data_IF_417607174101
#
_entry.id   IF_417607174101
#
_cell.length_a   1.000
_cell.length_b   1.000
_cell.length_c   1.000
_cell.angle_alpha   90.00
_cell.angle_beta   90.00
_cell.angle_gamma   90.00
#
_symmetry.space_group_name_H-M   'P 1'
#
loop_
_entity.id
_entity.type
_entity.pdbx_description
1 polymer ?
#
# COMPACT_ATOMS: atom_id res chain seq x y z
N UNK A 1 -15.74 -5.07 -7.13
CA UNK A 1 -14.54 -5.32 -7.24
C UNK A 1 -13.52 -6.65 -6.86
N UNK A 2 -12.30 -7.07 -7.97
CA UNK A 2 -11.59 -7.82 -6.95
C UNK A 2 -10.93 -7.88 -5.80
N UNK A 3 -10.70 -9.23 -4.84
CA UNK A 3 -10.40 -9.64 -3.68
C UNK A 3 -8.81 -9.60 -4.10
N UNK A 4 -8.72 -9.40 -3.04
CA UNK A 4 -7.08 -10.22 -2.90
C UNK A 4 -6.83 -11.53 -3.35
N UNK A 5 -6.17 -11.61 -4.19
CA UNK A 5 -6.11 -13.42 -4.54
C UNK A 5 -4.85 -13.98 -3.40
N UNK A 6 -5.28 -14.86 -3.61
CA UNK A 6 -4.93 -15.78 -2.31
C UNK A 6 -3.75 -16.97 -3.32
N UNK A 7 -2.64 -16.81 -3.03
CA UNK A 7 -1.32 -17.70 -3.60
C UNK A 7 -0.65 -18.02 -2.95
N UNK A 8 -0.28 -17.33 -1.78
CA UNK A 8 0.43 -17.99 -0.77
C UNK A 8 0.51 -19.51 -0.02
N UNK A 9 -0.57 -19.48 -0.21
CA UNK A 9 -0.89 -21.25 0.55
C UNK A 9 -1.04 -21.82 -0.61
N UNK A 10 -1.01 -21.60 -1.93
CA UNK A 10 -1.17 -22.95 -3.24
C UNK A 10 0.56 -23.41 -3.68
N UNK A 11 1.04 -22.15 -3.41
CA UNK A 11 2.97 -21.96 -3.72
C UNK A 11 3.63 -22.47 -2.58
N UNK A 12 3.37 -22.01 -1.33
CA UNK A 12 4.45 -22.67 -0.40
C UNK A 12 4.32 -23.51 0.37
N UNK A 13 5.27 -24.68 0.15
CA UNK A 13 5.44 -26.05 -0.71
C UNK A 13 5.67 -26.35 1.18
N UNK A 14 6.63 -25.65 1.61
CA UNK A 14 7.47 -26.13 3.16
C UNK A 14 6.70 -25.39 4.23
N UNK A 15 5.82 -24.96 3.88
CA UNK A 15 4.70 -24.09 4.59
C UNK A 15 5.49 -23.19 5.70
N UNK A 16 6.20 -22.38 5.42
CA UNK A 16 7.18 -21.33 6.13
C UNK A 16 6.41 -19.87 6.24
N UNK A 17 5.48 -19.90 5.73
CA UNK A 17 4.62 -18.17 5.07
C UNK A 17 5.03 -17.32 4.40
N UNK A 18 6.24 -17.81 3.77
CA UNK A 18 6.32 -16.89 2.43
C UNK A 18 6.81 -17.51 1.34
N UNK A 19 7.25 -17.03 0.48
CA UNK A 19 7.63 -17.80 -1.02
C UNK A 19 8.80 -17.84 -1.20
N UNK A 20 10.14 -18.68 -1.35
CA UNK A 20 11.26 -18.51 -2.27
C UNK A 20 11.49 -18.41 -3.44
N UNK A 21 12.67 -18.31 -3.99
CA UNK A 21 13.06 -17.81 -5.60
C UNK A 21 11.97 -18.71 -6.78
N UNK A 22 12.34 -20.32 -6.23
CA UNK A 22 11.43 -21.28 -6.79
C UNK A 22 10.10 -20.94 -7.42
N UNK A 23 9.60 -20.89 -5.68
CA UNK A 23 8.21 -20.79 -5.69
C UNK A 23 7.39 -19.39 -6.32
N UNK A 24 8.11 -18.72 -5.88
CA UNK A 24 7.52 -17.74 -6.59
C UNK A 24 7.75 -17.23 -8.01
N UNK A 25 8.91 -18.10 -8.72
CA UNK A 25 8.41 -18.03 -9.57
C UNK A 25 7.37 -19.01 -10.48
N UNK A 26 6.95 -19.96 -9.50
CA UNK A 26 5.58 -20.86 -10.09
C UNK A 26 4.31 -20.22 -9.90
N UNK A 27 4.38 -19.31 -8.64
CA UNK A 27 3.52 -18.32 -8.40
C UNK A 27 2.96 -17.18 -9.42
N UNK A 28 4.49 -16.44 -10.03
CA UNK A 28 4.41 -15.94 -11.38
C UNK A 28 3.66 -16.00 -12.41
N UNK A 29 4.05 -17.33 -12.72
CA UNK A 29 3.17 -17.80 -14.37
C UNK A 29 1.76 -18.06 -13.79
N UNK A 30 1.50 -18.48 -12.58
CA UNK A 30 0.25 -18.51 -12.32
C UNK A 30 -0.43 -17.47 -11.84
N UNK A 31 0.11 -16.18 -11.80
CA UNK A 31 -0.33 -15.10 -11.81
C UNK A 31 -0.48 -14.45 -12.82
N UNK A 32 0.29 -14.45 -14.11
CA UNK A 32 0.37 -13.52 -15.04
C UNK A 32 -1.29 -14.37 -15.89
N UNK A 33 -1.42 -15.49 -15.69
CA UNK A 33 -2.36 -16.53 -16.75
C UNK A 33 -3.45 -15.89 -16.27
N UNK A 34 -3.91 -15.66 -15.12
CA UNK A 34 -4.95 -15.25 -14.07
C UNK A 34 -5.52 -13.77 -14.14
N UNK A 35 -4.24 -12.74 -14.87
CA UNK A 35 -4.86 -11.61 -15.01
C UNK A 35 -6.06 -11.26 -15.41
N UNK A 36 -7.09 -10.40 -15.41
CA UNK A 36 -7.96 -10.03 -16.35
C UNK A 36 -7.88 -8.83 -17.02
N UNK A 37 -7.32 -9.35 -18.21
CA UNK A 37 -7.10 -8.41 -19.88
C UNK A 37 -5.50 -9.22 -20.09
N UNK A 38 -4.87 -10.43 -20.07
CA UNK A 38 -4.19 -11.07 -20.51
C UNK A 38 -3.18 -10.36 -21.86
N UNK A 39 -1.83 -9.86 -21.74
CA UNK A 39 -1.27 -9.55 -22.73
C UNK A 39 0.05 -11.11 -22.77
N UNK A 40 -0.24 -11.61 -23.69
CA UNK A 40 0.32 -12.33 -24.86
C UNK A 40 1.34 -11.83 -25.09
N UNK A 41 2.51 -12.40 -25.43
CA UNK A 41 3.50 -11.79 -25.82
C UNK A 41 3.38 -11.62 -27.43
N UNK A 42 3.25 -10.25 -28.01
CA UNK A 42 3.21 -10.11 -29.52
C UNK A 42 1.75 -9.66 -30.11
N UNK A 43 1.62 -7.80 -30.00
CA UNK A 43 0.60 -7.38 -30.84
C UNK A 43 0.44 -6.09 -30.67
N UNK A 44 0.69 -5.46 -31.40
CA UNK A 44 0.84 -4.30 -31.56
C UNK A 44 -0.26 -2.66 -31.54
N UNK A 45 0.50 -1.95 -31.02
CA UNK A 45 -0.43 -0.69 -30.81
C UNK A 45 -1.92 -0.49 -31.63
N UNK A 46 -3.04 -0.67 -30.84
CA UNK A 46 -3.87 -0.57 -31.39
C UNK A 46 -5.14 0.52 -30.57
N UNK A 47 -5.48 1.60 -31.00
CA UNK A 47 -6.31 2.46 -30.28
C UNK A 47 -7.89 2.21 -29.62
N UNK A 48 -7.50 2.81 -27.83
CA UNK A 48 -8.94 1.95 -27.39
C UNK A 48 -10.03 3.14 -27.43
N UNK A 49 -11.09 2.47 -28.55
CA UNK A 49 -11.92 3.20 -28.66
C UNK A 49 -13.19 3.77 -27.48
N UNK A 50 -13.53 4.33 -27.03
CA UNK A 50 -14.73 5.41 -26.31
C UNK A 50 -16.21 4.47 -26.42
N UNK A 51 -16.27 4.41 -24.83
CA UNK A 51 -17.55 4.72 -24.31
C UNK A 51 -18.03 5.58 -23.54
N UNK A 52 -18.95 6.41 -24.38
CA UNK A 52 -19.70 7.70 -23.43
C UNK A 52 -21.04 7.91 -24.13
N UNK A 53 -21.96 7.69 -23.89
CA UNK A 53 -23.59 8.13 -24.38
C UNK A 53 -23.16 9.87 -24.86
N UNK A 54 -23.68 10.12 -25.50
CA UNK A 54 -24.06 11.61 -26.31
C UNK A 54 -24.09 12.62 -25.65
N UNK A 55 -24.20 13.57 -24.41
CA UNK A 55 -24.32 14.56 -24.36
C UNK A 55 -24.17 14.74 -22.49
N UNK A 56 -23.29 13.66 -21.98
CA UNK A 56 -22.74 14.18 -21.02
C UNK A 56 -21.38 14.83 -20.47
N UNK A 57 -21.06 16.08 -19.62
CA UNK A 57 -20.24 16.99 -19.10
C UNK A 57 -18.80 15.74 -19.03
N UNK A 58 -17.59 16.85 -20.19
CA UNK A 58 -16.57 16.37 -20.37
C UNK A 58 -15.73 15.72 -19.10
N UNK A 59 -14.86 14.43 -18.88
CA UNK A 59 -14.60 13.86 -17.97
C UNK A 59 -13.64 15.29 -17.43
N UNK A 60 -13.56 14.93 -15.82
CA UNK A 60 -12.76 15.93 -15.11
C UNK A 60 -11.46 16.01 -15.53
N UNK A 61 -10.60 16.66 -15.61
CA UNK A 61 -9.30 17.41 -16.59
C UNK A 61 -8.14 16.94 -15.82
N UNK A 62 -7.93 15.57 -15.80
CA UNK A 62 -7.17 14.95 -15.24
C UNK A 62 -6.77 13.22 -15.60
N UNK A 63 -7.72 12.90 -17.41
CA UNK A 63 -7.32 11.81 -17.38
C UNK A 63 -7.35 12.15 -18.92
N UNK A 64 -6.61 13.20 -18.95
CA UNK A 64 -5.66 13.89 -20.72
C UNK A 64 -4.07 13.62 -20.26
N UNK A 65 -3.37 12.77 -20.93
CA UNK A 65 -2.07 12.47 -21.01
C UNK A 65 -1.04 13.95 -20.75
N UNK A 66 -0.89 13.69 -20.09
CA UNK A 66 0.82 14.59 -20.05
C UNK A 66 1.53 13.72 -20.42
N UNK A 67 2.57 13.86 -21.80
CA UNK A 67 3.47 13.45 -21.89
C UNK A 67 4.37 13.01 -20.72
N UNK A 68 4.15 11.83 -20.26
CA UNK A 68 5.27 11.84 -19.39
C UNK A 68 6.50 11.59 -19.50
N UNK A 69 7.69 12.11 -18.65
CA UNK A 69 8.88 12.13 -18.94
C UNK A 69 9.34 11.02 -19.38
N UNK A 70 10.54 10.93 -20.28
CA UNK A 70 11.33 9.47 -20.26
C UNK A 70 11.77 8.80 -18.97
N UNK A 71 11.15 7.40 -18.43
CA UNK A 71 12.24 7.01 -17.86
C UNK A 71 13.31 6.86 -17.42
N UNK A 72 13.85 7.74 -16.29
CA UNK A 72 15.25 8.11 -16.23
C UNK A 72 15.81 7.54 -14.84
N UNK A 73 16.85 6.84 -14.68
CA UNK A 73 17.42 5.91 -13.60
C UNK A 73 18.10 7.19 -12.64
N UNK A 74 17.90 6.79 -11.79
CA UNK A 74 17.92 7.85 -10.31
C UNK A 74 19.69 7.66 -10.21
N UNK A 75 20.13 8.81 -9.68
CA UNK A 75 21.89 9.24 -9.15
C UNK A 75 22.10 7.47 -8.29
N UNK A 76 23.26 7.09 -8.13
CA UNK A 76 23.36 5.74 -7.94
C UNK A 76 23.77 6.38 -6.33
N UNK A 77 23.49 5.70 -5.20
CA UNK A 77 23.88 6.04 -3.74
C UNK A 77 24.57 5.14 -3.26
N UNK A 78 25.57 4.82 -2.34
CA UNK A 78 25.97 3.75 -1.99
C UNK A 78 25.50 3.93 -0.20
N UNK A 79 25.57 2.94 0.10
CA UNK A 79 24.98 2.79 2.06
C UNK A 79 26.49 3.52 2.42
N UNK A 80 27.46 3.64 2.41
CA UNK A 80 28.62 4.08 3.06
C UNK A 80 28.75 5.91 2.77
N UNK A 81 27.66 6.35 1.63
CA UNK A 81 27.65 7.81 1.49
C UNK A 81 26.68 8.05 2.57
N UNK A 82 25.99 7.18 3.03
CA UNK A 82 24.59 7.91 3.96
C UNK A 82 24.96 7.47 5.33
N UNK A 83 25.46 8.78 6.60
CA UNK A 83 25.93 8.51 7.61
C UNK A 83 23.98 8.05 8.35
N UNK A 84 24.09 6.86 9.53
CA UNK A 84 23.43 6.96 10.61
C UNK A 84 22.70 8.16 10.89
N UNK A 85 21.53 7.98 11.12
CA UNK A 85 20.32 9.03 12.12
C UNK A 85 19.91 8.47 13.13
N UNK A 86 20.56 8.94 14.27
CA UNK A 86 19.54 8.81 15.67
C UNK A 86 18.15 9.80 16.31
N UNK A 87 17.10 9.48 15.50
CA UNK A 87 16.24 9.77 15.68
C UNK A 87 15.28 9.01 15.65
N UNK A 88 13.43 9.12 16.37
CA UNK A 88 12.65 8.56 16.00
C UNK A 88 12.04 8.36 15.22
N UNK A 89 11.64 7.02 14.46
CA UNK A 89 11.51 6.77 13.13
C UNK A 89 10.35 7.74 12.34
N UNK A 90 9.56 8.32 13.11
CA UNK A 90 8.62 9.38 12.33
C UNK A 90 8.53 10.48 12.83
N UNK A 91 10.34 11.20 12.90
CA UNK A 91 10.62 12.45 12.96
C UNK A 91 10.66 13.32 12.10
N UNK A 92 9.93 14.57 11.90
CA UNK A 92 9.19 15.34 10.57
C UNK A 92 11.14 16.20 9.69
N UNK A 93 11.37 16.44 10.65
CA UNK A 93 12.78 16.94 10.63
C UNK A 93 13.94 16.59 9.80
N UNK A 94 13.76 14.52 9.48
CA UNK A 94 15.02 13.95 9.21
C UNK A 94 13.87 13.22 8.34
N UNK A 95 15.04 13.23 7.34
CA UNK A 95 14.94 12.40 5.79
C UNK A 95 15.70 11.28 5.97
N UNK A 96 15.13 9.76 6.51
CA UNK A 96 16.13 8.67 6.03
C UNK A 96 16.38 8.44 5.23
N UNK A 97 17.59 8.06 4.46
CA UNK A 97 18.16 6.68 3.39
C UNK A 97 17.24 5.66 3.85
N UNK A 98 16.46 4.54 2.81
CA UNK A 98 16.21 3.28 3.02
C UNK A 98 16.49 3.05 1.69
N UNK A 99 17.68 1.76 2.10
CA UNK A 99 17.83 0.88 1.30
C UNK A 99 17.28 -0.71 0.99
N UNK A 100 16.74 -0.79 -0.30
CA UNK A 100 16.33 -2.07 -0.72
C UNK A 100 16.77 -2.78 -1.13
N UNK A 101 17.48 -3.87 -1.34
CA UNK A 101 18.41 -4.60 -2.17
C UNK A 101 17.46 -6.36 -2.40
N UNK A 102 17.04 -6.23 -3.44
CA UNK A 102 16.41 -7.51 -4.02
C UNK A 102 17.36 -8.72 -4.34
N UNK A 103 17.28 -9.82 -4.62
CA UNK A 103 18.26 -10.86 -4.89
C UNK A 103 18.16 -10.46 -6.61
N UNK A 104 17.12 -10.49 -7.36
CA UNK A 104 17.01 -9.91 -8.80
C UNK A 104 16.91 -8.38 -9.78
N UNK A 105 17.37 -8.22 -9.94
CA UNK A 105 17.48 -7.40 -11.20
C UNK A 105 15.89 -7.47 -11.60
N UNK A 106 14.97 -8.05 -11.94
CA UNK A 106 13.49 -7.66 -12.17
C UNK A 106 12.45 -7.50 -11.41
N UNK A 107 13.09 -7.09 -10.37
CA UNK A 107 12.29 -6.89 -8.53
C UNK A 107 10.40 -6.00 -9.32
N UNK A 108 10.57 -5.37 -10.14
CA UNK A 108 9.79 -4.16 -10.29
C UNK A 108 8.47 -4.74 -11.00
N UNK A 109 9.32 -5.85 -12.18
CA UNK A 109 8.23 -6.84 -12.75
C UNK A 109 7.70 -7.50 -11.62
N UNK A 110 8.35 -8.53 -10.97
CA UNK A 110 7.72 -9.54 -9.66
C UNK A 110 6.58 -8.79 -9.23
N UNK A 111 7.05 -7.85 -8.48
CA UNK A 111 6.07 -6.74 -7.59
C UNK A 111 5.15 -6.79 -8.34
N UNK A 112 4.89 -6.64 -9.78
CA UNK A 112 4.19 -6.09 -10.01
C UNK A 112 2.95 -7.56 -10.37
N UNK A 113 3.48 -8.37 -10.99
CA UNK A 113 3.40 -10.00 -11.00
C UNK A 113 1.98 -10.18 -9.58
N UNK A 114 2.69 -10.07 -8.56
CA UNK A 114 1.87 -9.90 -7.10
C UNK A 114 0.96 -9.20 -6.74
N UNK A 115 0.81 -7.78 -7.72
CA UNK A 115 0.41 -7.00 -6.77
C UNK A 115 -1.60 -7.23 -7.03
N UNK A 116 -1.81 -7.06 -6.00
CA UNK A 116 -3.43 -7.24 -5.14
C UNK A 116 -3.40 -9.06 -4.62
N UNK A 117 -2.26 -9.66 -4.78
CA UNK A 117 -2.01 -11.48 -4.45
C UNK A 117 -1.48 -11.07 -2.57
N UNK A 118 -1.62 -12.10 -1.80
CA UNK A 118 -1.42 -12.17 -0.46
C UNK A 118 0.80 -12.33 -0.32
N UNK A 119 1.23 -12.66 -1.76
CA UNK A 119 2.69 -12.65 -1.41
C UNK A 119 3.57 -11.13 -1.99
N UNK A 120 4.46 -11.47 -1.02
CA UNK A 120 5.92 -10.19 -0.80
C UNK A 120 6.62 -10.46 -1.63
N UNK A 121 7.36 -9.59 -1.79
CA UNK A 121 8.85 -9.86 -2.67
C UNK A 121 9.86 -9.60 -1.90
N UNK A 122 10.37 -10.86 -1.22
CA UNK A 122 11.48 -10.32 0.02
C UNK A 122 12.69 -9.71 -0.49
N UNK A 123 12.97 -8.73 0.42
CA UNK A 123 14.46 -7.85 -0.34
C UNK A 123 15.21 -8.04 1.31
N UNK A 124 16.47 -7.28 1.47
CA UNK A 124 17.10 -6.46 2.66
C UNK A 124 17.16 -5.46 2.50
N UNK A 125 16.71 -4.81 3.93
CA UNK A 125 16.38 -3.34 3.75
C UNK A 125 17.60 -3.15 4.75
N UNK A 126 18.15 -1.99 4.51
CA UNK A 126 19.32 -1.35 5.43
C UNK A 126 18.76 0.07 5.63
N UNK A 127 18.84 0.46 6.72
CA UNK A 127 18.78 1.64 7.04
C UNK A 127 19.68 2.40 8.48
N UNK A 128 20.09 3.38 8.80
CA UNK A 128 21.00 3.97 9.52
C UNK A 128 22.00 3.07 9.85
N UNK A 129 22.92 2.74 8.74
CA UNK A 129 23.93 1.59 8.60
C UNK A 129 23.83 -0.11 9.25
N UNK A 130 22.10 -0.32 9.46
CA UNK A 130 21.30 -1.70 10.37
C UNK A 130 21.03 -2.59 9.21
N UNK A 131 21.03 -3.72 8.89
CA UNK A 131 20.40 -5.13 7.89
C UNK A 131 19.15 -5.34 9.03
N UNK A 132 18.39 -5.33 8.25
CA UNK A 132 16.74 -6.10 8.20
C UNK A 132 17.21 -6.95 6.98
N UNK A 133 16.95 -8.35 7.14
CA UNK A 133 17.13 -9.62 5.94
C UNK A 133 15.24 -9.69 5.59
N UNK A 134 15.10 -10.37 4.96
CA UNK A 134 14.17 -10.93 4.68
C UNK A 134 12.87 -9.81 5.29
N UNK A 135 12.82 -8.76 4.46
CA UNK A 135 11.71 -7.68 4.75
C UNK A 135 10.69 -8.15 3.35
N UNK A 136 9.41 -8.06 3.54
CA UNK A 136 8.59 -8.00 2.44
C UNK A 136 8.35 -6.88 1.94
N UNK A 137 8.16 -6.92 0.80
CA UNK A 137 7.66 -5.77 -0.42
C UNK A 137 6.89 -6.07 -0.98
N UNK A 138 5.76 -5.22 -1.28
CA UNK A 138 4.55 -5.11 -2.06
C UNK A 138 4.39 -3.90 -2.79
N UNK A 139 4.20 -3.91 -4.06
CA UNK A 139 3.11 -2.30 -4.61
C UNK A 139 1.91 -1.99 -3.92
N UNK A 140 1.45 -0.86 -3.46
CA UNK A 140 -0.09 -0.62 -2.85
C UNK A 140 -0.19 0.59 -3.95
N UNK A 141 -1.54 0.83 -3.45
CA UNK A 141 -2.47 2.18 -3.99
C UNK A 141 -3.80 1.57 -4.70
N UNK A 142 -4.51 2.01 -5.34
CA UNK A 142 -5.47 2.09 -7.00
C UNK A 142 -4.49 2.90 -7.74
N UNK A 143 -5.52 4.48 -7.50
CA UNK A 143 -5.03 4.97 -8.61
C UNK A 143 -3.39 4.99 -9.10
N UNK A 144 -2.94 5.33 -7.76
CA UNK A 144 -1.61 5.98 -7.90
C UNK A 144 -0.31 4.47 -8.71
N UNK A 145 -1.07 3.37 -8.72
CA UNK A 145 -0.48 1.79 -9.06
C UNK A 145 -0.77 1.96 -10.56
N UNK A 146 -2.18 2.30 -11.26
CA UNK A 146 -2.30 2.48 -12.76
C UNK A 146 -2.41 3.29 -13.36
N UNK A 147 -2.19 4.46 -12.79
CA UNK A 147 -1.35 5.39 -13.42
C UNK A 147 -0.33 6.13 -13.49
N UNK A 148 0.52 5.09 -12.73
CA UNK A 148 2.07 5.32 -13.05
C UNK A 148 2.81 3.96 -13.88
N UNK A 149 3.17 4.35 -14.54
CA UNK A 149 3.97 3.69 -15.52
C UNK A 149 4.99 2.62 -14.70
N UNK A 150 5.49 1.25 -15.25
CA UNK A 150 6.62 0.93 -15.11
C UNK A 150 7.61 1.72 -15.42
N UNK A 151 9.20 1.53 -14.46
CA UNK A 151 9.79 2.31 -14.29
C UNK A 151 9.49 3.74 -13.62
N UNK A 152 8.52 3.76 -13.49
CA UNK A 152 8.20 5.29 -12.58
C UNK A 152 8.10 4.99 -11.22
N UNK A 153 7.79 5.80 -10.35
CA UNK A 153 7.79 5.80 -8.63
C UNK A 153 6.63 5.36 -8.44
N UNK A 154 6.46 4.04 -8.26
CA UNK A 154 5.05 3.86 -7.28
C UNK A 154 5.01 3.30 -6.42
N UNK A 155 3.95 3.40 -5.04
CA UNK A 155 3.89 3.22 -3.99
C UNK A 155 4.23 2.23 -3.71
N UNK A 156 5.44 2.18 -2.09
CA UNK A 156 5.93 0.46 -1.75
C UNK A 156 4.95 -0.06 -0.15
N UNK A 157 4.53 -0.62 0.16
CA UNK A 157 4.39 -1.20 1.33
C UNK A 157 5.54 -2.06 1.83
N UNK A 158 6.27 -1.94 2.78
CA UNK A 158 7.45 -2.69 3.79
C UNK A 158 6.32 -3.36 4.50
N UNK A 159 7.06 -4.46 4.84
CA UNK A 159 6.78 -5.61 5.63
C UNK A 159 8.21 -6.35 6.67
N UNK A 160 8.48 -5.55 7.78
CA UNK A 160 9.56 -5.89 8.28
C UNK A 160 9.49 -7.07 8.96
N UNK A 161 8.58 -7.73 9.05
CA UNK A 161 8.15 -9.15 9.75
C UNK A 161 7.71 -10.50 9.28
N UNK A 162 8.37 -10.20 7.87
CA UNK A 162 7.89 -11.20 6.87
C UNK A 162 7.84 -12.80 7.65
N UNK A 163 9.13 -12.60 8.03
CA UNK A 163 10.07 -14.03 8.20
C UNK A 163 10.17 -14.23 10.27
N UNK A 164 10.94 -13.32 10.20
CA UNK A 164 11.24 -12.27 11.87
C UNK A 164 10.23 -11.76 12.21
N UNK A 165 8.99 -12.81 12.39
CA UNK A 165 8.58 -11.91 13.72
C UNK A 165 8.50 -10.74 14.97
N UNK A 166 9.55 -11.19 15.27
CA UNK A 166 10.22 -9.80 16.25
C UNK A 166 11.29 -8.81 15.73
N UNK A 167 11.07 -8.94 14.13
CA UNK A 167 12.31 -7.53 13.34
C UNK A 167 11.33 -6.27 13.29
N UNK A 168 11.60 -5.54 13.72
CA UNK A 168 11.32 -4.22 14.05
C UNK A 168 12.44 -3.28 13.86
N UNK A 169 11.92 -1.93 13.15
CA UNK A 169 12.59 -0.77 12.61
C UNK A 169 11.80 0.27 13.49
N UNK A 170 12.98 0.58 14.87
CA UNK A 170 12.41 1.70 15.53
C UNK A 170 11.26 1.79 16.23
N UNK A 171 10.82 0.28 16.24
CA UNK A 171 9.51 0.06 17.09
C UNK A 171 8.50 -0.44 16.15
N UNK A 172 8.45 -0.21 14.67
CA UNK A 172 7.46 -0.47 13.72
C UNK A 172 8.05 -1.77 12.77
N UNK A 173 6.62 -2.24 12.43
CA UNK A 173 6.91 -3.81 11.36
C UNK A 173 6.55 -3.15 10.25
N UNK A 174 5.73 -2.30 9.98
CA UNK A 174 5.53 -1.54 8.78
C UNK A 174 5.51 -0.37 8.23
N UNK A 175 5.93 -0.39 7.03
CA UNK A 175 6.12 1.05 6.60
C UNK A 175 5.35 1.18 5.17
N UNK A 176 4.57 2.73 4.86
CA UNK A 176 3.62 2.63 3.65
C UNK A 176 4.51 4.44 3.36
N UNK A 177 5.09 3.70 1.91
CA UNK A 177 5.94 4.52 1.44
C UNK A 177 5.15 5.01 0.20
N UNK A 178 4.36 5.96 0.18
CA UNK A 178 3.50 6.80 -1.00
C UNK A 178 4.15 7.40 -1.76
N UNK A 179 4.27 7.44 -3.30
CA UNK A 179 5.02 8.10 -3.98
C UNK A 179 4.33 9.92 -4.41
N UNK A 180 3.27 10.05 -3.95
CA UNK A 180 2.79 11.59 -4.03
C UNK A 180 2.84 12.07 -5.22
N UNK A 181 2.34 10.61 -6.11
CA UNK A 181 1.83 11.41 -7.92
C UNK A 181 1.32 12.17 -8.14
N UNK A 182 -0.16 12.50 -7.30
CA UNK A 182 -0.83 13.78 -7.56
C UNK A 182 -0.87 15.00 -6.76
N UNK A 183 0.54 14.83 -5.84
CA UNK A 183 0.88 16.04 -4.86
C UNK A 183 2.10 16.62 -5.54
N UNK A 184 2.10 17.47 -6.05
CA UNK A 184 4.13 18.08 -6.49
C UNK A 184 4.69 18.70 -5.54
N UNK A 185 4.10 18.83 -4.47
CA UNK A 185 4.16 19.65 -3.05
C UNK A 185 5.19 18.67 -2.21
N UNK A 186 4.12 17.56 -2.45
CA UNK A 186 4.81 16.11 -1.33
C UNK A 186 4.15 16.71 0.20
N UNK A 187 3.79 18.18 0.35
CA UNK A 187 2.92 18.19 1.62
C UNK A 187 1.66 17.99 1.87
N UNK A 188 0.97 17.49 1.10
CA UNK A 188 -0.36 17.39 1.17
C UNK A 188 -0.63 16.47 2.35
N UNK A 189 -0.04 14.98 2.67
CA UNK A 189 -0.35 13.56 3.40
C UNK A 189 0.44 14.21 4.88
N UNK A 190 1.54 15.30 4.98
CA UNK A 190 2.16 15.52 5.91
C UNK A 190 1.48 16.37 6.77
N UNK A 191 0.92 17.31 6.04
CA UNK A 191 0.79 18.64 7.12
C UNK A 191 -1.26 18.52 7.32
N UNK A 192 -1.73 17.46 6.42
CA UNK A 192 -3.09 17.06 6.50
C UNK A 192 -2.83 16.20 7.92
N UNK A 193 -2.05 15.10 8.06
CA UNK A 193 -2.08 14.00 8.99
C UNK A 193 -1.25 15.15 10.39
N UNK A 194 -0.28 16.19 10.08
CA UNK A 194 0.27 16.84 11.28
C UNK A 194 -0.90 17.85 11.84
N UNK A 195 -1.77 18.41 10.95
CA UNK A 195 -2.99 18.87 12.00
C UNK A 195 -3.69 18.15 12.40
N UNK A 196 -3.90 17.41 11.79
CA UNK A 196 -5.40 16.08 12.54
C UNK A 196 -5.06 15.38 13.60
N UNK A 197 -3.76 15.09 13.78
CA UNK A 197 -3.42 14.44 15.34
C UNK A 197 -3.55 15.89 16.17
N UNK A 198 -3.44 16.84 16.20
CA UNK A 198 -4.29 18.08 17.24
C UNK A 198 -5.39 17.49 17.40
N UNK A 199 -6.54 16.94 17.15
CA UNK A 199 -7.40 16.87 17.56
C UNK A 199 -8.21 15.38 17.45
N UNK A 200 -7.37 14.80 17.01
CA UNK A 200 -7.94 12.76 16.88
C UNK A 200 -6.57 12.03 16.90
N UNK A 201 -6.49 10.61 17.35
CA UNK A 201 -5.00 9.82 16.59
C UNK A 201 -5.38 9.61 15.19
N UNK A 202 -4.10 9.71 14.51
CA UNK A 202 -4.04 9.87 13.39
C UNK A 202 -2.47 9.83 12.70
N UNK A 203 -2.80 9.08 12.21
CA UNK A 203 -1.00 8.49 11.23
C UNK A 203 -0.40 9.75 11.69
N UNK A 204 1.28 8.65 11.98
CA UNK A 204 2.53 9.99 12.10
C UNK A 204 2.78 9.58 10.27
N UNK A 205 3.99 10.85 9.93
CA UNK A 205 4.01 10.94 8.96
C UNK A 205 5.60 12.18 8.29
N UNK A 206 6.59 11.27 7.97
CA UNK A 206 7.81 12.16 7.33
C UNK A 206 8.02 11.40 6.07
N UNK A 207 8.94 12.08 5.87
CA UNK A 207 9.51 11.72 4.50
C UNK A 207 11.24 10.94 4.71
N UNK A 208 11.14 10.40 3.46
CA UNK A 208 12.29 8.70 3.21
C UNK A 208 12.55 9.07 2.00
N UNK A 209 14.21 8.98 1.80
CA UNK A 209 15.07 8.33 0.13
C UNK A 209 14.45 6.96 -0.01
N UNK A 210 14.21 6.50 -0.67
CA UNK A 210 14.50 5.36 -1.35
C UNK A 210 15.47 4.96 -2.20
N UNK A 211 16.22 4.13 -2.15
CA UNK A 211 17.21 3.16 -2.79
C UNK A 211 16.80 2.10 -3.21
N UNK A 212 17.00 1.83 -4.34
CA UNK A 212 16.54 -0.06 -4.58
C UNK A 212 17.69 -0.44 -5.40
N UNK A 213 18.57 -1.45 -5.04
CA UNK A 213 19.67 -1.68 -5.74
C UNK A 213 21.18 -0.80 -6.33
N UNK A 214 21.06 0.07 -5.08
CA UNK A 214 21.53 0.95 -5.44
C UNK A 214 21.43 2.26 -6.07
N UNK A 215 19.91 2.48 -6.62
CA UNK A 215 19.58 3.19 -7.29
C UNK A 215 18.68 4.32 -6.47
N UNK A 216 18.79 5.66 -6.35
CA UNK A 216 17.62 6.59 -6.18
C UNK A 216 16.49 6.26 -6.73
N UNK A 217 15.16 6.53 -6.14
CA UNK A 217 13.79 6.76 -6.65
C UNK A 217 13.61 7.99 -5.80
N UNK A 218 14.35 8.52 -4.80
CA UNK A 218 13.66 10.02 -4.84
C UNK A 218 13.06 9.99 -3.38
N UNK A 219 12.54 10.88 -3.08
CA UNK A 219 11.68 11.18 -2.00
C UNK A 219 10.62 10.17 -1.55
N UNK A 220 9.97 9.95 -0.92
CA UNK A 220 8.87 9.10 -0.49
C UNK A 220 8.02 9.76 0.92
N UNK A 221 6.45 9.30 0.84
CA UNK A 221 6.24 9.97 2.24
C UNK A 221 5.92 8.94 3.39
N UNK A 222 6.30 8.85 3.98
CA UNK A 222 6.49 7.77 4.91
C UNK A 222 5.11 8.02 5.72
N UNK A 223 3.90 7.18 5.59
CA UNK A 223 2.47 7.25 6.62
C UNK A 223 2.69 5.86 7.36
N UNK A 224 2.30 6.21 9.06
CA UNK A 224 1.69 5.15 9.86
C UNK A 224 1.12 4.32 8.88
N UNK A 225 0.88 2.76 9.19
CA UNK A 225 0.34 2.03 9.05
C UNK A 225 -1.15 2.33 10.08
N UNK A 226 -2.21 2.01 9.84
CA UNK A 226 -2.88 1.97 10.63
C UNK A 226 -3.35 0.22 11.56
N UNK A 227 -2.92 0.11 12.12
CA UNK A 227 -2.18 -1.52 13.01
C UNK A 227 -2.18 -1.43 13.97
N UNK A 228 -2.41 -2.34 14.79
CA UNK A 228 -1.88 -2.45 16.51
C UNK A 228 -0.35 -1.85 17.25
N UNK A 229 0.29 -1.43 16.76
CA UNK A 229 1.22 -0.46 17.18
C UNK A 229 0.38 0.65 16.72
N UNK A 230 -0.33 1.07 15.72
CA UNK A 230 -1.14 2.53 15.85
C UNK A 230 -2.10 2.76 17.45
N UNK A 231 -2.84 1.49 17.23
CA UNK A 231 -3.52 1.72 18.39
C UNK A 231 -3.02 1.61 19.94
N UNK A 232 -1.82 0.81 19.79
CA UNK A 232 -0.65 0.65 21.31
C UNK A 232 -0.31 2.40 21.67
N UNK A 233 -0.07 3.06 20.36
CA UNK A 233 0.09 4.42 20.58
C UNK A 233 -0.55 5.38 21.20
N UNK A 234 -2.04 4.81 20.96
CA UNK A 234 -3.37 6.50 20.44
C UNK A 234 -4.60 6.15 21.51
N UNK A 235 -4.32 4.40 22.00
CA UNK A 235 -5.48 4.25 23.42
C UNK A 235 -5.21 3.46 23.93
N UNK A 236 -5.68 2.94 24.84
CA UNK A 236 -5.50 1.90 26.24
C UNK A 236 -4.96 0.67 25.95
N UNK A 237 -5.65 0.32 24.63
CA UNK A 237 -5.25 -1.20 24.41
C UNK A 237 -5.55 -0.78 22.95
N UNK A 238 -5.23 -2.28 22.14
CA UNK A 238 -5.80 -2.85 20.91
C UNK A 238 -6.20 -3.57 20.41
N UNK A 239 -7.29 -3.72 21.10
CA UNK A 239 -8.28 -4.23 20.88
C UNK A 239 -9.41 -3.32 20.48
N UNK A 240 -10.31 -4.69 19.81
CA UNK A 240 -11.53 -3.91 18.44
C UNK A 240 -11.52 -4.12 17.31
N UNK A 241 -12.45 -3.76 16.23
CA UNK A 241 -12.83 -3.93 14.86
C UNK A 241 -11.87 -2.78 14.21
N UNK A 242 -11.19 -3.09 13.41
CA UNK A 242 -10.62 -2.16 12.22
C UNK A 242 -11.05 -2.32 11.36
N UNK A 243 -11.32 -1.03 10.81
CA UNK A 243 -12.39 -1.45 9.12
C UNK A 243 -11.63 -0.45 8.22
N UNK A 244 -11.46 -0.69 7.23
CA UNK A 244 -11.02 0.19 5.71
C UNK A 244 -12.17 0.11 4.57
N UNK A 245 -12.35 1.45 4.40
CA UNK A 245 -13.24 1.54 3.02
C UNK A 245 -12.25 1.18 1.55
N UNK A 246 -12.23 0.42 0.93
CA UNK A 246 -11.56 0.06 -0.25
C UNK A 246 -12.15 1.20 -0.99
N UNK A 247 -10.93 2.12 -1.91
CA UNK A 247 -11.99 2.88 -2.80
C UNK A 247 -12.81 2.29 -4.17
N UNK A 248 -13.85 2.97 -4.26
CA UNK A 248 -14.60 2.15 -5.22
C UNK A 248 -15.44 3.82 -5.92
N UNK A 249 -15.39 4.10 -7.34
CA UNK A 249 -16.24 4.81 -7.84
C UNK A 249 -17.70 3.98 -7.49
N UNK A 250 -18.22 5.58 -6.83
CA UNK A 250 -19.63 5.17 -6.28
C UNK A 250 -19.22 5.22 -5.02
N UNK A 251 -18.76 4.73 -4.16
CA UNK A 251 -18.15 4.01 -2.73
C UNK A 251 -19.15 4.92 -1.89
N UNK A 252 -19.73 3.84 -1.09
CA UNK A 252 -20.89 4.31 0.02
C UNK A 252 -20.04 4.42 1.49
N UNK A 253 -18.97 4.67 1.62
CA UNK A 253 -18.07 4.53 2.95
C UNK A 253 -18.39 5.61 4.07
N UNK A 254 -19.98 6.38 3.70
CA UNK A 254 -19.98 7.57 4.77
C UNK A 254 -21.07 7.11 5.88
N UNK A 255 -20.65 5.90 6.22
CA UNK A 255 -21.50 5.05 7.67
C UNK A 255 -22.81 5.18 7.25
N UNK A 256 -23.32 5.29 6.31
CA UNK A 256 -25.12 5.24 5.94
C UNK A 256 -25.45 4.01 6.86
N UNK A 257 -26.92 4.10 7.10
CA UNK A 257 -27.54 2.50 7.49
C UNK A 257 -27.77 1.99 5.92
N UNK A 258 -27.97 0.68 6.12
CA UNK A 258 -27.95 -0.21 4.72
C UNK A 258 -28.67 -1.06 4.84
N UNK A 259 -29.95 -1.18 6.09
CA UNK A 259 -30.02 -2.07 6.82
C UNK A 259 -29.62 -3.38 7.77
N UNK A 260 -30.30 -4.30 8.31
CA UNK A 260 -29.77 -5.32 9.07
C UNK A 260 -28.74 -6.55 8.34
N UNK A 261 -28.62 -6.41 6.98
CA UNK A 261 -28.71 -7.29 6.10
C UNK A 261 -26.97 -6.94 5.97
N UNK A 262 -25.42 -7.93 6.94
CA UNK A 262 -24.66 -7.62 6.94
C UNK A 262 -23.63 -7.70 5.50
N UNK A 263 -24.29 -8.38 4.15
CA UNK A 263 -23.63 -8.47 3.03
C UNK A 263 -23.81 -7.20 2.22
N UNK A 264 -24.23 -6.16 2.54
CA UNK A 264 -24.69 -4.84 2.52
C UNK A 264 -23.25 -4.33 2.70
N UNK A 265 -22.99 -4.54 4.04
CA UNK A 265 -21.62 -3.66 4.99
C UNK A 265 -20.45 -4.80 4.20
N UNK A 266 -20.05 -5.70 3.80
CA UNK A 266 -19.13 -6.59 3.42
C UNK A 266 -19.05 -5.76 1.60
N UNK A 267 -19.92 -5.30 1.22
CA UNK A 267 -19.62 -4.68 -0.27
C UNK A 267 -18.68 -3.66 -0.07
N UNK A 268 -19.03 -2.60 1.06
CA UNK A 268 -18.26 -1.63 1.59
C UNK A 268 -17.17 -1.21 2.10
N UNK A 269 -16.91 -2.00 3.19
CA UNK A 269 -16.29 -2.05 4.70
C UNK A 269 -15.43 -3.64 4.29
N UNK A 270 -14.12 -3.76 4.70
CA UNK A 270 -13.27 -4.37 4.76
C UNK A 270 -12.39 -4.45 6.35
N UNK A 271 -12.75 -5.38 6.91
CA UNK A 271 -12.51 -5.85 8.66
C UNK A 271 -10.58 -6.13 8.31
N UNK A 272 -10.37 -5.25 9.06
CA UNK A 272 -8.54 -5.35 9.15
C UNK A 272 -8.02 -6.11 10.70
N UNK A 273 -8.88 -6.41 11.23
CA UNK A 273 -8.85 -7.30 12.70
C UNK A 273 -9.66 -8.67 12.57
N UNK A 274 -9.51 -9.68 13.20
CA UNK A 274 -10.13 -10.63 13.59
C UNK A 274 -11.22 -10.50 12.93
N UNK A 275 -11.67 -11.58 11.40
CA UNK A 275 -13.10 -11.21 11.43
C UNK A 275 -14.21 -11.99 11.74
N UNK A 276 -15.35 -11.66 12.52
CA UNK A 276 -16.28 -11.91 13.40
C UNK A 276 -17.71 -11.04 13.46
N UNK A 277 -18.67 -12.08 13.23
CA UNK A 277 -20.27 -11.82 13.14
C UNK A 277 -20.36 -10.63 14.27
N UNK A 278 -20.04 -10.56 15.37
CA UNK A 278 -20.00 -9.77 16.53
C UNK A 278 -19.72 -8.09 16.16
N UNK A 279 -18.32 -8.46 15.09
CA UNK A 279 -17.58 -7.00 14.90
C UNK A 279 -18.94 -6.35 13.78
N UNK A 280 -19.29 -7.13 12.31
CA UNK A 280 -20.12 -6.90 11.68
C UNK A 280 -21.31 -6.14 12.54
N UNK A 281 -21.90 -7.06 13.30
CA UNK A 281 -23.30 -6.31 13.68
C UNK A 281 -23.03 -4.99 14.67
N UNK A 282 -21.56 -5.01 15.39
CA UNK A 282 -21.44 -3.75 15.93
C UNK A 282 -21.33 -2.50 14.75
N UNK A 283 -20.97 -2.91 13.45
CA UNK A 283 -20.52 -1.56 12.83
C UNK A 283 -22.09 -1.29 11.90
N UNK A 284 -23.00 -2.25 11.85
CA UNK A 284 -24.34 -2.07 11.79
C UNK A 284 -24.78 -1.41 12.45
N UNK A 285 -24.87 -1.73 14.08
CA UNK A 285 -25.81 -1.00 15.13
C UNK A 285 -24.98 -0.01 15.24
N UNK A 286 -23.76 0.87 14.96
CA UNK A 286 -23.54 2.12 14.56
C UNK A 286 -23.74 2.71 13.42
N UNK A 287 -24.18 2.47 12.49
CA UNK A 287 -24.56 3.16 11.31
C UNK A 287 -26.19 3.26 11.52
N UNK A 288 -27.07 2.24 12.09
CA UNK A 288 -28.07 2.41 12.89
C UNK A 288 -28.30 3.60 13.52
N UNK A 289 -27.36 3.43 14.52
CA UNK A 289 -27.76 4.59 15.67
C UNK A 289 -27.42 6.24 14.78
N UNK A 290 -26.35 6.15 14.21
CA UNK A 290 -25.84 7.43 13.66
C UNK A 290 -27.29 8.60 12.75
N UNK A 291 -28.00 7.60 12.25
CA UNK A 291 -28.85 7.66 11.36
C UNK A 291 -30.29 7.85 11.82
N UNK A 292 -30.13 6.80 13.12
CA UNK A 292 -32.11 6.60 13.37
C UNK A 292 -32.21 7.42 14.24
N UNK A 293 -30.82 7.52 15.48
CA UNK A 293 -31.69 8.01 16.46
C UNK A 293 -31.43 9.58 16.67
N UNK A 294 -33.32 9.84 16.91
CA UNK A 294 -33.61 10.95 17.13
C UNK A 294 -32.88 12.39 17.73
N UNK A 295 -32.82 13.75 17.44
CA UNK A 295 -32.23 14.72 17.28
C UNK A 295 -32.93 15.05 19.47
N UNK A 296 -33.95 14.67 19.49
CA UNK A 296 -34.58 15.14 20.93
C UNK A 296 -33.75 14.44 22.31
#
# INVERSE_FOLDING_TARGET
MGGERKLLAEFDQDKNGWLNAEERQAARTSARTSAPGGRGPGGGGGRRGGFGPPGGFGPPGGFGGREEEPVKAGPRIAREDVAPVDAPLYDPKVVRTLFLDFETDDWEAELADFYRTDVDVPATLTVDGKQYPMVGVQFRGMSSYFTVQPGHKRSLNLTLDLVDKNQRLKGYKTLNLLNSHEDASFLHTALYFDIARTYLPAPKVNYVRLVINGESWGLFVNAQQFNKEFLAENYPNTKGARWKVPGSPGGRGGLEYQGDDLEAYKRTFQIKSNDNEKSWKALVHLCKVLNETPID
#
